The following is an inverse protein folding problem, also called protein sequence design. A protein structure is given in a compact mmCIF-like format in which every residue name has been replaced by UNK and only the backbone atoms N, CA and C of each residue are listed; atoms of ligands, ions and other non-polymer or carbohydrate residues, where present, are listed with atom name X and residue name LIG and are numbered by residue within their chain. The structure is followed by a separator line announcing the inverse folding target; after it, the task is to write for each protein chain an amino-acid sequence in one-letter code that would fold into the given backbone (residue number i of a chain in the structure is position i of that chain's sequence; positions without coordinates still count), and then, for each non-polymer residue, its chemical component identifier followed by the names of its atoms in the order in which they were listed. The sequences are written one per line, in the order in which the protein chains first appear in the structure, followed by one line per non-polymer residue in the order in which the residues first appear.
data_IF_176907831036
#
_entry.id   IF_176907831036
#
_cell.length_a   1.000
_cell.length_b   1.000
_cell.length_c   1.000
_cell.angle_alpha   90.00
_cell.angle_beta   90.00
_cell.angle_gamma   90.00
#
_symmetry.space_group_name_H-M   'P 1'
#
loop_
_entity.id
_entity.type
_entity.pdbx_description
1 polymer ?
#
# COMPACT_ATOMS: atom_id res chain seq x y z
N UNK A 1 43.63 21.41 53.78
CA UNK A 1 44.49 20.55 53.92
C UNK A 1 44.57 19.79 52.91
N UNK A 2 45.86 20.64 51.97
CA UNK A 2 45.92 19.46 50.99
C UNK A 2 47.68 18.51 51.43
N UNK A 3 47.21 16.68 51.35
CA UNK A 3 48.44 16.18 51.07
C UNK A 3 48.70 16.02 49.46
N UNK A 4 49.38 15.39 48.65
CA UNK A 4 49.75 15.19 47.31
C UNK A 4 50.18 13.33 47.05
N UNK A 5 49.75 12.66 46.23
CA UNK A 5 50.40 11.74 46.11
C UNK A 5 50.80 11.79 44.93
N UNK A 6 52.48 11.89 44.85
CA UNK A 6 53.56 12.12 43.67
C UNK A 6 53.63 10.58 43.54
N UNK A 7 54.30 10.41 41.94
CA UNK A 7 55.35 9.54 41.73
C UNK A 7 54.53 8.19 40.78
N UNK A 8 55.73 7.82 39.99
CA UNK A 8 56.01 8.52 39.18
C UNK A 8 56.55 7.23 37.74
N UNK A 9 56.64 7.55 36.47
CA UNK A 9 57.77 6.99 35.13
C UNK A 9 57.74 5.66 35.44
N UNK A 10 57.70 4.51 34.32
CA UNK A 10 58.28 4.21 33.40
C UNK A 10 57.96 3.93 32.19
N UNK A 11 57.70 4.14 31.29
CA UNK A 11 58.58 4.04 29.41
C UNK A 11 58.51 2.46 29.20
N UNK A 12 58.07 2.74 28.18
CA UNK A 12 58.44 1.61 26.87
C UNK A 12 57.62 2.08 25.73
N UNK A 13 58.17 2.65 24.96
CA UNK A 13 58.52 2.48 23.41
C UNK A 13 57.79 1.93 22.63
N UNK A 14 57.59 2.91 21.81
CA UNK A 14 57.45 2.94 20.19
C UNK A 14 57.63 1.23 19.56
N UNK A 15 56.46 0.41 18.66
CA UNK A 15 56.71 0.70 17.22
C UNK A 15 56.41 1.11 16.56
N UNK A 16 56.63 1.83 15.36
CA UNK A 16 55.71 1.76 13.92
C UNK A 16 55.78 1.05 13.21
N UNK A 17 54.74 0.16 12.27
CA UNK A 17 54.36 -0.45 11.54
C UNK A 17 54.06 0.05 10.34
N UNK A 18 54.34 0.93 9.37
CA UNK A 18 53.38 1.22 8.40
C UNK A 18 53.29 0.19 7.35
N UNK A 19 52.16 -0.12 7.51
CA UNK A 19 52.15 -1.26 5.96
C UNK A 19 51.10 -0.39 5.08
N UNK A 20 51.22 0.04 3.80
CA UNK A 20 50.76 0.95 2.46
C UNK A 20 49.43 -0.34 2.43
N UNK A 21 48.51 0.38 1.93
CA UNK A 21 47.75 0.22 0.95
C UNK A 21 47.50 -1.60 0.32
N UNK A 22 46.44 -2.26 -0.02
CA UNK A 22 45.60 -2.26 -1.28
C UNK A 22 44.14 -2.67 -0.83
N UNK A 23 43.62 -1.19 -1.59
CA UNK A 23 42.08 -1.52 -2.16
C UNK A 23 41.52 -2.69 -2.65
N UNK A 24 41.39 -3.49 -2.24
CA UNK A 24 40.19 -4.29 -3.18
C UNK A 24 38.37 -4.07 -2.95
N UNK A 25 38.39 -3.44 -3.93
CA UNK A 25 37.15 -3.14 -4.08
C UNK A 25 36.58 -4.53 -4.54
N UNK A 26 36.35 -5.35 -3.40
CA UNK A 26 34.95 -6.62 -3.37
C UNK A 26 33.90 -5.56 -3.36
N UNK A 27 33.55 -5.02 -4.90
CA UNK A 27 32.25 -5.25 -5.45
C UNK A 27 31.39 -6.68 -4.57
N UNK A 28 30.36 -6.48 -4.25
CA UNK A 28 29.39 -7.29 -3.97
C UNK A 28 28.98 -8.01 -4.86
N UNK A 29 28.83 -8.40 -5.92
CA UNK A 29 28.21 -9.19 -6.98
C UNK A 29 27.35 -9.43 -5.99
N UNK A 30 25.88 -9.52 -7.04
CA UNK A 30 24.73 -10.28 -6.41
C UNK A 30 24.80 -11.23 -7.20
N UNK A 31 24.76 -12.29 -6.29
CA UNK A 31 24.81 -13.82 -6.05
C UNK A 31 23.03 -13.52 -6.68
N UNK A 32 22.55 -13.71 -7.83
CA UNK A 32 21.24 -13.87 -7.72
C UNK A 32 21.31 -15.97 -7.82
N UNK A 33 20.52 -15.73 -6.17
CA UNK A 33 19.81 -16.79 -6.08
C UNK A 33 18.75 -17.09 -7.18
N UNK A 34 18.60 -17.28 -8.02
CA UNK A 34 17.46 -17.26 -9.60
C UNK A 34 17.32 -18.66 -8.75
N UNK A 35 16.21 -18.68 -7.97
CA UNK A 35 15.06 -20.04 -7.62
C UNK A 35 13.68 -18.70 -7.25
N UNK A 36 13.46 -17.78 -7.64
CA UNK A 36 11.83 -17.44 -7.04
C UNK A 36 11.22 -16.85 -8.08
N UNK A 37 10.37 -17.87 -8.52
CA UNK A 37 9.37 -18.11 -9.55
C UNK A 37 8.50 -16.71 -9.57
N UNK A 38 8.39 -15.81 -9.24
CA UNK A 38 7.13 -14.85 -9.71
C UNK A 38 6.51 -13.89 -8.30
N UNK A 39 7.85 -13.53 -7.35
CA UNK A 39 7.82 -12.53 -6.45
C UNK A 39 8.30 -11.56 -6.24
N UNK A 40 8.70 -10.50 -7.51
CA UNK A 40 9.27 -9.33 -7.47
C UNK A 40 8.68 -8.83 -6.62
N UNK A 41 9.53 -8.07 -6.07
CA UNK A 41 9.58 -6.28 -4.89
C UNK A 41 8.78 -5.37 -5.90
N UNK A 42 7.44 -4.94 -5.16
CA UNK A 42 6.62 -4.12 -6.35
C UNK A 42 7.80 -2.36 -6.41
N UNK A 43 7.57 -2.50 -7.84
CA UNK A 43 8.68 -1.28 -8.22
C UNK A 43 8.51 0.11 -7.69
N UNK A 44 7.39 -0.22 -6.45
CA UNK A 44 7.33 1.36 -5.81
C UNK A 44 6.18 1.43 -4.37
N UNK A 45 6.53 2.29 -3.36
CA UNK A 45 5.96 1.97 -2.04
C UNK A 45 4.66 2.84 -2.22
N UNK A 46 3.90 2.11 -1.54
CA UNK A 46 2.19 3.02 -1.18
C UNK A 46 2.46 3.32 0.23
N UNK A 47 1.88 4.25 0.10
CA UNK A 47 1.75 4.83 1.41
C UNK A 47 0.20 5.62 1.72
N UNK A 48 -0.04 5.01 2.75
CA UNK A 48 -1.67 5.53 3.32
C UNK A 48 -1.71 6.47 4.34
N UNK A 49 -2.38 7.32 4.53
CA UNK A 49 -3.00 7.76 5.87
C UNK A 49 -4.38 8.58 5.90
N UNK A 50 -4.64 9.13 6.91
CA UNK A 50 -5.75 10.05 6.79
C UNK A 50 -5.78 11.34 6.45
N UNK A 51 -6.30 12.36 5.78
CA UNK A 51 -6.27 13.90 5.55
C UNK A 51 -7.17 14.31 7.22
N UNK A 52 -6.39 15.28 7.40
CA UNK A 52 -6.63 16.30 8.54
C UNK A 52 -8.04 16.12 9.01
N UNK A 53 -8.50 16.14 10.23
CA UNK A 53 -9.97 16.13 10.50
C UNK A 53 -10.55 15.06 10.46
N UNK A 54 -10.00 14.10 9.49
CA UNK A 54 -10.99 12.74 9.27
C UNK A 54 -10.37 11.43 9.51
N UNK A 55 -10.60 11.41 11.15
CA UNK A 55 -9.82 10.04 12.04
C UNK A 55 -11.33 9.77 11.76
N UNK A 56 -11.09 8.19 11.19
CA UNK A 56 -12.44 7.03 11.50
C UNK A 56 -12.98 7.52 10.02
N UNK A 57 -12.61 8.60 8.99
CA UNK A 57 -13.56 8.43 7.75
C UNK A 57 -12.85 8.05 6.68
N UNK A 58 -13.30 6.91 6.00
CA UNK A 58 -12.21 5.99 4.57
C UNK A 58 -12.80 6.87 3.94
N UNK A 59 -13.39 7.52 3.79
CA UNK A 59 -13.66 8.69 2.13
C UNK A 59 -12.63 9.86 2.28
N UNK A 60 -11.67 10.10 3.18
CA UNK A 60 -11.02 11.05 3.19
C UNK A 60 -9.70 10.43 3.57
N UNK A 61 -9.07 9.62 2.72
CA UNK A 61 -7.51 8.88 2.56
C UNK A 61 -6.29 9.72 1.95
N UNK A 62 -5.37 9.78 1.97
CA UNK A 62 -3.89 10.32 1.48
C UNK A 62 -3.41 9.45 0.87
N UNK A 63 -3.13 9.41 -0.17
CA UNK A 63 -2.27 8.03 -1.13
C UNK A 63 -0.69 8.92 -1.38
N UNK A 64 -0.17 8.13 -1.10
CA UNK A 64 1.32 8.47 -1.93
C UNK A 64 1.57 7.41 -2.68
N UNK A 65 2.27 7.36 -3.89
CA UNK A 65 2.78 6.49 -4.08
C UNK A 65 4.35 6.56 -5.07
N UNK A 66 5.07 5.91 -4.08
CA UNK A 66 6.60 6.27 -4.67
C UNK A 66 7.26 5.71 -4.88
N UNK A 67 8.09 5.89 -6.10
CA UNK A 67 8.98 5.08 -7.37
C UNK A 67 10.03 5.34 -6.78
N UNK A 68 11.27 3.55 -7.51
CA UNK A 68 12.26 3.88 -6.93
C UNK A 68 13.32 5.36 -7.05
N UNK A 69 12.95 5.18 -8.07
CA UNK A 69 13.89 6.79 -8.58
C UNK A 69 13.66 8.58 -7.65
N UNK A 70 12.42 8.29 -7.04
CA UNK A 70 11.89 9.50 -6.14
C UNK A 70 10.85 10.01 -6.25
N UNK A 71 10.25 9.60 -7.96
CA UNK A 71 9.52 10.28 -7.81
C UNK A 71 8.21 9.87 -6.91
N UNK A 72 7.10 10.23 -6.63
CA UNK A 72 5.82 10.10 -6.49
C UNK A 72 4.32 10.77 -7.17
N UNK A 73 3.49 9.91 -6.76
CA UNK A 73 2.15 10.41 -7.54
C UNK A 73 1.35 10.50 -6.12
N UNK A 74 -0.01 11.55 -5.83
CA UNK A 74 -0.71 11.79 -4.54
C UNK A 74 -2.17 11.30 -4.88
N UNK A 75 -1.70 10.25 -5.76
CA UNK A 75 -3.47 9.49 -5.64
C UNK A 75 -3.32 8.24 -6.27
N UNK A 76 -4.25 7.36 -5.70
CA UNK A 76 -4.85 6.15 -5.82
C UNK A 76 -5.09 5.99 -7.48
N UNK A 77 -4.34 5.08 -8.37
CA UNK A 77 -5.54 5.11 -9.63
C UNK A 77 -6.35 3.87 -9.50
N UNK A 78 -7.34 4.42 -10.02
CA UNK A 78 -8.99 3.58 -10.07
C UNK A 78 -8.97 1.95 -10.43
N UNK A 79 -8.09 2.46 -11.53
CA UNK A 79 -7.89 0.79 -12.56
C UNK A 79 -6.11 -0.28 -11.61
N UNK A 80 -6.03 0.38 -10.50
CA UNK A 80 -5.07 -0.28 -9.99
C UNK A 80 -3.75 -0.06 -11.05
N UNK A 81 -2.70 -0.95 -10.90
CA UNK A 81 -0.98 -0.56 -10.94
C UNK A 81 -0.91 -1.62 -12.12
N UNK A 82 -1.09 -2.22 -13.31
CA UNK A 82 -0.36 -2.82 -14.26
C UNK A 82 -0.33 -2.45 -14.88
N UNK A 83 -0.48 -0.98 -15.53
CA UNK A 83 -0.13 0.26 -16.10
C UNK A 83 0.17 1.31 -15.58
N UNK A 84 0.45 1.10 -14.53
CA UNK A 84 1.06 2.62 -13.56
C UNK A 84 2.02 3.11 -14.17
N UNK A 85 2.20 4.76 -14.61
CA UNK A 85 3.14 5.02 -15.53
C UNK A 85 3.06 6.70 -14.68
N UNK A 86 4.01 7.16 -15.42
CA UNK A 86 4.22 8.94 -15.37
C UNK A 86 2.96 9.22 -16.39
N UNK A 87 2.84 8.84 -17.26
CA UNK A 87 1.58 9.39 -17.93
C UNK A 87 -0.20 9.25 -16.93
N UNK A 88 0.27 8.48 -15.64
CA UNK A 88 -1.12 8.61 -14.98
C UNK A 88 -2.05 9.52 -14.83
N UNK A 89 -3.24 9.67 -15.10
CA UNK A 89 -4.06 10.84 -14.91
C UNK A 89 -4.50 11.17 -13.72
N UNK A 90 -5.30 12.27 -12.79
CA UNK A 90 -6.35 12.34 -12.30
C UNK A 90 -5.94 12.43 -10.33
N UNK A 91 -3.97 12.84 -10.61
CA UNK A 91 -3.59 13.37 -9.71
C UNK A 91 -2.19 14.05 -10.06
N UNK A 92 -1.37 14.33 -9.14
CA UNK A 92 -0.16 15.27 -9.63
C UNK A 92 0.58 14.46 -9.06
N UNK A 93 2.21 14.41 -10.46
CA UNK A 93 3.53 14.01 -9.96
C UNK A 93 4.58 15.29 -8.94
N UNK A 94 4.97 14.60 -7.98
CA UNK A 94 6.33 15.66 -7.65
C UNK A 94 7.22 14.29 -6.94
N UNK A 95 8.49 14.87 -6.41
CA UNK A 95 9.40 13.88 -5.84
C UNK A 95 9.02 13.72 -4.25
N UNK A 96 9.75 12.52 -3.67
CA UNK A 96 9.44 11.94 -3.29
C UNK A 96 11.37 12.25 -2.21
N UNK A 97 12.49 12.89 -1.12
CA UNK A 97 13.04 12.83 -0.53
C UNK A 97 13.31 12.39 0.81
N UNK A 98 14.16 11.47 1.12
CA UNK A 98 14.60 11.31 2.60
C UNK A 98 16.10 11.68 2.88
N UNK A 99 16.38 12.24 3.61
CA UNK A 99 17.67 12.89 4.04
C UNK A 99 17.76 11.91 5.59
N UNK A 100 18.27 10.97 6.16
CA UNK A 100 18.28 10.21 7.34
C UNK A 100 17.11 10.16 8.02
N UNK A 101 16.39 10.68 8.65
CA UNK A 101 15.02 10.43 9.03
C UNK A 101 14.36 11.65 9.01
N UNK A 102 14.64 13.08 8.36
CA UNK A 102 13.93 14.03 7.88
C UNK A 102 13.34 13.82 5.98
N UNK A 103 12.47 14.02 5.55
CA UNK A 103 12.02 14.30 3.87
C UNK A 103 10.67 14.82 4.08
N UNK A 104 10.91 14.83 2.31
CA UNK A 104 9.36 15.81 2.27
C UNK A 104 8.84 14.91 0.70
N UNK A 105 7.28 15.02 0.77
CA UNK A 105 6.78 15.06 -0.35
C UNK A 105 6.67 16.65 -0.81
N UNK A 106 6.82 16.96 -2.01
CA UNK A 106 6.86 18.22 -2.99
C UNK A 106 6.36 18.07 -4.03
N UNK A 107 5.69 18.17 -4.33
CA UNK A 107 4.55 18.59 -6.08
C UNK A 107 4.16 20.04 -5.91
N UNK A 108 3.81 20.93 -7.27
CA UNK A 108 3.16 22.09 -7.79
C UNK A 108 2.60 22.53 -6.64
N UNK A 109 1.94 22.09 -5.72
CA UNK A 109 1.05 22.65 -4.96
C UNK A 109 1.32 22.19 -3.41
N UNK A 110 1.82 21.22 -3.39
CA UNK A 110 2.21 21.27 -1.86
C UNK A 110 3.52 20.71 -1.64
N UNK A 111 4.04 21.18 -0.37
CA UNK A 111 5.19 20.55 0.62
C UNK A 111 4.82 19.74 2.03
N UNK A 112 5.14 18.68 1.79
CA UNK A 112 4.71 17.91 3.27
C UNK A 112 6.08 17.46 3.60
N UNK A 113 6.30 18.01 5.01
CA UNK A 113 7.47 17.30 5.46
C UNK A 113 7.39 16.24 6.39
N UNK A 114 7.76 14.99 6.51
CA UNK A 114 8.02 13.70 7.25
C UNK A 114 9.28 13.78 8.09
N UNK A 115 8.78 12.86 8.79
CA UNK A 115 9.76 12.29 9.64
C UNK A 115 9.47 10.85 9.96
N UNK A 116 10.42 9.89 9.95
CA UNK A 116 10.56 8.41 9.58
C UNK A 116 10.99 8.28 11.55
N UNK A 117 9.67 7.60 11.63
CA UNK A 117 9.53 6.84 12.79
C UNK A 117 9.63 5.67 12.83
N UNK A 118 9.61 4.34 11.74
CA UNK A 118 9.88 3.23 11.49
C UNK A 118 10.25 3.30 9.95
N UNK A 119 10.49 2.39 9.24
CA UNK A 119 10.40 1.60 7.80
C UNK A 119 8.97 1.66 7.16
N UNK A 120 7.88 1.87 8.08
CA UNK A 120 6.47 1.17 7.77
C UNK A 120 5.80 2.52 8.32
N UNK A 121 6.08 3.41 9.02
CA UNK A 121 5.33 5.02 9.47
C UNK A 121 6.14 6.12 9.37
N UNK A 122 5.17 6.94 8.83
CA UNK A 122 5.76 8.08 8.66
C UNK A 122 4.87 9.51 9.20
N UNK A 123 5.64 10.48 9.96
CA UNK A 123 4.96 11.44 10.82
C UNK A 123 5.08 12.37 9.57
N UNK A 124 3.87 13.05 9.72
CA UNK A 124 3.85 14.53 8.89
C UNK A 124 3.85 15.69 9.97
N UNK A 125 4.87 16.32 9.55
CA UNK A 125 5.43 17.58 10.12
C UNK A 125 4.03 18.37 10.62
N UNK A 126 3.35 18.74 11.85
CA UNK A 126 2.54 19.78 12.18
C UNK A 126 1.07 19.06 11.58
N UNK A 127 0.85 17.88 11.55
CA UNK A 127 -0.31 16.73 11.37
C UNK A 127 -0.30 16.04 12.52
N UNK A 128 -1.82 15.68 12.66
CA UNK A 128 -2.02 14.58 13.97
C UNK A 128 -1.96 13.21 13.22
N UNK A 129 -2.07 13.48 12.01
CA UNK A 129 -1.88 11.86 10.97
C UNK A 129 -1.06 11.21 10.51
N UNK A 130 -0.67 10.32 10.34
CA UNK A 130 0.66 9.27 10.15
C UNK A 130 -0.07 9.03 8.42
N UNK A 131 1.03 8.80 8.05
CA UNK A 131 1.32 7.85 6.71
C UNK A 131 1.83 6.55 7.59
N UNK A 132 1.44 5.45 6.42
CA UNK A 132 2.09 3.97 7.10
C UNK A 132 1.70 3.45 5.51
N UNK A 133 3.55 2.45 5.77
CA UNK A 133 3.44 1.69 4.41
C UNK A 133 2.78 0.41 3.55
N UNK A 134 2.12 0.26 2.84
CA UNK A 134 0.68 -0.48 2.60
C UNK A 134 2.07 -2.07 3.08
N UNK A 135 1.55 -2.51 3.26
CA UNK A 135 2.49 -4.32 2.86
C UNK A 135 1.76 -4.80 1.62
N UNK A 136 2.79 -5.53 1.02
CA UNK A 136 2.46 -6.46 -0.24
C UNK A 136 0.59 -7.07 -0.14
N UNK A 137 0.31 -7.13 -1.36
CA UNK A 137 -0.88 -8.26 -1.37
C UNK A 137 -1.16 -9.00 -2.26
N UNK A 138 0.42 -9.87 -3.19
CA UNK A 138 0.44 -10.34 -3.54
C UNK A 138 -0.02 -11.45 -3.98
N UNK A 139 -1.07 -12.66 -4.88
CA UNK A 139 -1.13 -13.98 -3.96
C UNK A 139 -2.53 -13.89 -2.99
N UNK A 140 -2.87 -12.89 -2.23
CA UNK A 140 -4.07 -13.27 -1.30
C UNK A 140 -5.22 -12.90 -2.08
N UNK A 141 -6.06 -14.78 -1.06
CA UNK A 141 -6.96 -14.78 -1.64
C UNK A 141 -8.16 -14.50 -0.96
N UNK A 142 -8.67 -14.07 -0.59
CA UNK A 142 -9.70 -13.05 -0.23
C UNK A 142 -11.34 -14.50 -0.02
N UNK A 143 -11.78 -14.41 1.08
CA UNK A 143 -12.79 -15.39 1.63
C UNK A 143 -13.92 -14.75 2.82
N UNK A 144 -14.86 -14.11 1.37
CA UNK A 144 -15.95 -13.66 2.19
C UNK A 144 -16.98 -12.96 1.33
N UNK A 145 -17.59 -11.92 2.12
CA UNK A 145 -18.84 -11.15 1.63
C UNK A 145 -18.58 -9.42 1.67
N UNK A 146 -18.11 -9.15 1.01
CA UNK A 146 -17.42 -7.73 1.27
C UNK A 146 -18.62 -6.87 0.88
N UNK A 147 -19.16 -5.85 0.97
CA UNK A 147 -19.68 -4.42 0.93
C UNK A 147 -19.38 -3.42 1.37
N UNK A 148 -19.41 -2.89 -0.18
CA UNK A 148 -19.25 -1.00 -0.54
C UNK A 148 -19.42 -0.55 0.64
N UNK A 149 -18.72 0.68 1.47
CA UNK A 149 -19.74 1.84 2.20
C UNK A 149 -20.87 1.51 3.05
N UNK A 150 -20.53 0.38 3.64
CA UNK A 150 -21.93 0.23 5.13
C UNK A 150 -20.77 -0.14 5.73
N UNK A 151 -19.94 0.82 7.00
CA UNK A 151 -19.64 0.29 7.94
C UNK A 151 -20.20 -0.19 9.08
N UNK A 152 -20.02 -1.26 9.67
CA UNK A 152 -20.75 -2.31 10.57
C UNK A 152 -21.12 -3.46 9.78
N UNK A 153 -21.12 -3.64 8.84
CA UNK A 153 -21.67 -4.56 7.98
C UNK A 153 -21.73 -6.73 8.26
N UNK A 154 -20.15 -6.34 9.25
CA UNK A 154 -19.92 -7.88 9.86
C UNK A 154 -21.52 -7.80 11.21
N UNK A 155 -21.59 -6.62 11.47
CA UNK A 155 -22.29 -6.84 13.07
C UNK A 155 -23.65 -6.87 12.28
N UNK A 156 -24.08 -6.31 11.26
CA UNK A 156 -25.65 -6.18 10.94
C UNK A 156 -26.19 -7.02 10.32
N UNK A 157 -27.30 -7.57 10.81
CA UNK A 157 -28.13 -8.25 10.67
C UNK A 157 -29.30 -7.93 9.07
N UNK A 158 -29.17 -6.50 9.11
CA UNK A 158 -30.12 -6.02 8.19
C UNK A 158 -29.72 -5.50 7.04
N UNK A 159 -29.46 -6.52 6.03
CA UNK A 159 -29.44 -6.07 4.39
C UNK A 159 -30.54 -5.26 4.03
N UNK A 160 -30.76 -4.22 3.28
CA UNK A 160 -31.58 -3.93 2.80
C UNK A 160 -31.96 -4.20 1.30
N UNK A 161 -31.24 -4.98 0.60
CA UNK A 161 -31.70 -5.78 -0.64
C UNK A 161 -32.07 -6.92 -0.10
N UNK A 162 -32.90 -7.25 -1.27
CA UNK A 162 -33.36 -9.20 -1.25
C UNK A 162 -32.56 -9.95 -1.86
N UNK A 163 -32.15 -11.69 -2.28
CA UNK A 163 -31.62 -12.45 -2.49
C UNK A 163 -31.58 -11.84 -4.07
N UNK A 164 -32.57 -11.11 -4.61
CA UNK A 164 -32.72 -10.80 -6.10
C UNK A 164 -32.07 -10.11 -6.58
N UNK A 165 -32.06 -8.84 -5.94
CA UNK A 165 -31.74 -7.72 -6.80
C UNK A 165 -30.24 -7.87 -6.44
N UNK A 166 -29.03 -6.44 -7.47
CA UNK A 166 -28.19 -6.27 -7.25
C UNK A 166 -28.26 -5.73 -6.16
N UNK A 167 -26.63 -5.99 -5.31
CA UNK A 167 -26.29 -5.54 -4.68
C UNK A 167 -24.80 -5.04 -4.28
N UNK A 168 -24.46 -3.90 -3.86
CA UNK A 168 -23.33 -3.43 -3.36
C UNK A 168 -22.13 -4.14 -2.92
N UNK A 169 -22.40 -5.16 -3.28
CA UNK A 169 -20.94 -6.20 -3.07
C UNK A 169 -20.69 -7.65 -3.59
N UNK A 170 -19.65 -7.97 -3.63
CA UNK A 170 -18.78 -9.03 -4.23
C UNK A 170 -18.21 -9.59 -3.08
N UNK A 171 -18.46 -11.41 -3.48
CA UNK A 171 -18.68 -12.05 -2.61
C UNK A 171 -16.76 -12.72 -3.22
N UNK A 172 -16.10 -13.46 -2.63
CA UNK A 172 -14.76 -14.12 -2.83
C UNK A 172 -14.93 -15.34 -2.40
N UNK A 173 -14.29 -16.36 -2.61
CA UNK A 173 -13.56 -17.43 -2.08
C UNK A 173 -12.53 -17.44 -2.35
N UNK A 174 -11.63 -18.41 -1.29
CA UNK A 174 -10.90 -18.97 -1.08
C UNK A 174 -9.63 -19.93 -2.33
N UNK A 175 -10.44 -20.38 -2.96
CA UNK A 175 -10.22 -21.14 -3.93
C UNK A 175 -9.69 -19.51 -5.75
N UNK A 176 -10.17 -18.47 -5.43
CA UNK A 176 -9.88 -17.40 -6.20
C UNK A 176 -10.62 -17.20 -7.05
N UNK A 177 -12.17 -17.75 -6.58
CA UNK A 177 -13.58 -17.21 -7.44
C UNK A 177 -14.11 -16.21 -6.79
N UNK A 178 -14.93 -14.85 -7.65
CA UNK A 178 -15.68 -14.58 -6.95
C UNK A 178 -17.23 -14.38 -7.50
N UNK A 179 -17.86 -13.94 -7.06
CA UNK A 179 -19.43 -13.69 -7.25
C UNK A 179 -19.58 -12.21 -6.99
N UNK A 180 -19.81 -11.04 -7.98
CA UNK A 180 -20.19 -9.78 -8.34
C UNK A 180 -21.62 -9.62 -8.35
N UNK A 181 -22.19 -9.13 -7.12
CA UNK A 181 -23.69 -8.89 -6.88
C UNK A 181 -24.13 -7.89 -7.38
N UNK A 182 -23.06 -7.02 -7.68
CA UNK A 182 -23.25 -5.57 -8.09
C UNK A 182 -22.28 -4.24 -7.45
N UNK A 183 -20.82 -4.89 -6.84
CA UNK A 183 -20.14 -3.78 -6.41
C UNK A 183 -19.71 -2.34 -6.89
N UNK A 184 -19.90 -2.49 -8.31
CA UNK A 184 -19.25 -1.61 -9.89
C UNK A 184 -21.00 -1.22 -9.71
N UNK A 185 -22.02 -1.20 -9.68
CA UNK A 185 -23.30 -0.71 -10.40
C UNK A 185 -23.71 0.41 -9.55
N UNK A 186 -23.17 1.22 -10.48
CA UNK A 186 -23.97 3.06 -10.34
C UNK A 186 -25.32 3.22 -10.17
N UNK A 187 -26.21 2.72 -10.91
CA UNK A 187 -27.26 2.77 -11.04
C UNK A 187 -27.92 1.21 -10.54
N UNK A 188 -28.48 0.87 -9.21
CA UNK A 188 -29.45 -0.45 -9.20
C UNK A 188 -30.53 -0.80 -9.56
N UNK A 189 -31.25 0.23 -9.72
CA UNK A 189 -32.63 0.32 -10.93
C UNK A 189 -32.35 -0.35 -11.74
N UNK A 190 -31.38 0.08 -12.55
CA UNK A 190 -30.41 -0.19 -13.73
C UNK A 190 -29.53 -1.24 -13.79
N UNK A 191 -29.40 -2.30 -12.76
CA UNK A 191 -28.10 -2.74 -12.54
C UNK A 191 -27.35 -3.01 -13.90
N UNK A 192 -27.67 -3.64 -15.21
CA UNK A 192 -27.51 -3.73 -16.54
C UNK A 192 -26.94 -2.66 -17.38
N UNK A 193 -27.68 -1.24 -17.43
CA UNK A 193 -27.41 -0.07 -18.16
C UNK A 193 -26.31 0.01 -18.58
N UNK A 194 -24.96 -0.41 -17.57
CA UNK A 194 -23.56 -0.17 -18.25
C UNK A 194 -23.40 -1.97 -18.11
N UNK A 195 -23.09 -2.50 -19.40
CA UNK A 195 -22.96 -4.00 -19.39
C UNK A 195 -21.25 -4.21 -18.95
N UNK A 196 -19.98 -3.19 -18.78
CA UNK A 196 -18.76 -3.26 -18.64
C UNK A 196 -18.81 -3.36 -17.08
N UNK A 197 -19.91 -2.92 -16.54
CA UNK A 197 -19.86 -3.18 -14.85
C UNK A 197 -21.44 -3.58 -14.00
N UNK A 198 -21.85 -4.57 -15.03
CA UNK A 198 -23.21 -5.24 -14.37
C UNK A 198 -22.38 -6.24 -13.66
N UNK A 199 -23.50 -6.94 -12.64
CA UNK A 199 -23.12 -8.50 -11.69
C UNK A 199 -22.52 -9.35 -12.94
N UNK A 200 -21.95 -10.39 -12.18
CA UNK A 200 -21.68 -11.38 -12.59
C UNK A 200 -20.67 -12.44 -11.59
N UNK A 201 -19.76 -13.28 -12.49
CA UNK A 201 -19.01 -13.93 -11.41
C UNK A 201 -17.86 -14.49 -12.40
N UNK A 202 -16.58 -15.03 -11.86
CA UNK A 202 -15.26 -15.46 -12.63
C UNK A 202 -14.50 -15.82 -11.74
N UNK A 203 -13.32 -15.85 -12.18
CA UNK A 203 -11.64 -15.80 -10.95
C UNK A 203 -11.49 -14.66 -11.20
N UNK A 204 -10.25 -14.72 -9.98
CA UNK A 204 -9.83 -12.97 -10.17
C UNK A 204 -7.85 -13.53 -9.34
N UNK A 205 -7.26 -12.82 -9.42
CA UNK A 205 -6.15 -12.55 -8.63
C UNK A 205 -5.92 -10.79 -8.04
N UNK A 206 -4.70 -11.20 -7.44
CA UNK A 206 -4.39 -9.83 -6.98
C UNK A 206 -2.94 -9.70 -7.01
N UNK A 207 -2.56 -8.97 -7.37
CA UNK A 207 -0.85 -8.41 -7.89
C UNK A 207 -0.98 -7.45 -7.95
N UNK A 208 0.77 -7.02 -7.53
CA UNK A 208 0.98 -5.38 -7.45
C UNK A 208 0.15 -4.03 -7.20
N UNK A 209 -0.96 -4.91 -5.96
CA UNK A 209 -1.46 -3.65 -5.54
C UNK A 209 -2.76 -3.26 -6.58
N UNK A 210 -3.14 -4.50 -7.40
CA UNK A 210 -4.76 -4.46 -8.15
C UNK A 210 -5.14 -5.85 -8.14
N UNK A 211 -6.54 -5.65 -7.82
CA UNK A 211 -7.29 -6.85 -8.09
C UNK A 211 -7.98 -6.60 -9.65
N UNK A 212 -7.83 -8.01 -10.13
CA UNK A 212 -8.19 -8.23 -11.56
C UNK A 212 -8.90 -9.44 -11.40
N UNK A 213 -10.31 -8.98 -11.38
CA UNK A 213 -11.35 -10.00 -11.80
C UNK A 213 -11.81 -10.37 -13.58
N UNK A 214 -11.84 -11.39 -13.57
CA UNK A 214 -11.74 -12.03 -15.21
C UNK A 214 -13.11 -13.16 -15.08
N UNK A 215 -14.38 -12.49 -15.62
CA UNK A 215 -15.66 -12.84 -15.64
C UNK A 215 -15.75 -13.79 -16.43
N UNK A 216 -16.65 -14.33 -16.32
CA UNK A 216 -17.30 -15.64 -17.04
C UNK A 216 -17.51 -15.37 -18.58
N UNK A 217 -17.91 -14.19 -18.72
CA UNK A 217 -18.86 -13.71 -19.89
C UNK A 217 -17.57 -12.84 -20.92
N UNK A 218 -16.23 -12.84 -20.59
CA UNK A 218 -15.22 -12.96 -21.06
C UNK A 218 -14.31 -11.26 -20.55
N UNK A 219 -15.60 -10.50 -19.73
CA UNK A 219 -15.01 -9.13 -19.44
C UNK A 219 -13.84 -8.74 -18.47
N UNK A 220 -12.94 -8.23 -18.26
CA UNK A 220 -11.84 -8.10 -17.36
C UNK A 220 -11.97 -6.63 -16.80
N UNK A 221 -12.31 -6.41 -15.48
CA UNK A 221 -12.52 -4.99 -14.82
C UNK A 221 -11.04 -5.08 -14.01
N UNK A 222 -10.00 -4.51 -13.58
CA UNK A 222 -9.37 -3.89 -12.47
C UNK A 222 -9.46 -3.04 -11.55
N UNK A 223 -9.12 -3.23 -10.71
CA UNK A 223 -9.23 -2.22 -9.58
C UNK A 223 -7.85 -1.43 -8.90
N UNK A 224 -7.55 -0.99 -8.43
CA UNK A 224 -6.79 -0.61 -7.35
C UNK A 224 -7.23 -1.56 -5.90
N UNK A 225 -6.05 -2.10 -5.10
CA UNK A 225 -6.51 -2.96 -4.08
C UNK A 225 -5.01 -2.76 -3.09
N UNK A 226 -6.07 -2.86 -1.92
CA UNK A 226 -5.13 -2.89 -0.83
C UNK A 226 -5.84 -2.77 0.86
N UNK A 227 -5.23 -3.07 2.05
CA UNK A 227 -5.57 -3.33 3.20
C UNK A 227 -5.57 -1.85 3.71
N UNK A 228 -5.57 -2.03 5.09
CA UNK A 228 -5.97 -1.15 5.79
C UNK A 228 -4.31 -0.40 6.28
N UNK A 229 -3.89 0.43 6.49
CA UNK A 229 -2.64 1.43 6.57
C UNK A 229 -1.63 -0.50 6.56
N UNK A 230 -0.63 -0.27 7.64
CA UNK A 230 0.12 -0.88 7.94
C UNK A 230 -0.52 -2.67 8.01
N UNK A 231 -1.80 -2.90 8.00
CA UNK A 231 -2.46 -4.06 8.22
C UNK A 231 -2.08 -4.94 7.24
N UNK A 232 -1.58 -5.86 7.44
CA UNK A 232 -1.22 -7.79 6.53
C UNK A 232 -2.90 -7.55 5.96
N UNK A 233 -2.97 -8.12 4.12
CA UNK A 233 -4.32 -8.43 4.06
C UNK A 233 -4.33 -10.29 4.53
N UNK A 234 -5.04 -10.64 4.81
CA UNK A 234 -5.04 -11.79 5.47
C UNK A 234 -6.50 -12.16 4.14
N UNK A 235 -6.90 -13.39 4.30
CA UNK A 235 -8.23 -14.20 3.90
C UNK A 235 -9.76 -13.92 4.31
N UNK A 236 -9.72 -13.02 5.64
CA UNK A 236 -10.85 -13.08 6.16
C UNK A 236 -10.68 -10.91 6.74
N UNK A 237 -9.58 -10.57 6.19
CA UNK A 237 -9.84 -9.27 6.42
C UNK A 237 -11.00 -8.37 6.50
N UNK A 238 -11.22 -7.84 7.67
CA UNK A 238 -12.71 -7.33 7.72
C UNK A 238 -12.89 -6.00 7.21
N UNK A 239 -11.41 -5.15 6.74
CA UNK A 239 -11.97 -4.02 5.89
C UNK A 239 -10.64 -4.17 4.61
N UNK A 240 -10.86 -3.64 3.21
CA UNK A 240 -9.98 -3.71 2.25
C UNK A 240 -10.36 -2.40 1.21
N UNK A 241 -9.73 -2.23 0.95
CA UNK A 241 -9.98 -1.33 -0.42
C UNK A 241 -10.07 -1.73 -1.84
N UNK A 242 -10.99 -1.39 -2.64
CA UNK A 242 -11.45 -1.79 -3.74
C UNK A 242 -11.38 -0.40 -4.40
N UNK A 243 -10.39 0.18 -5.75
CA UNK A 243 -10.45 1.01 -6.55
C UNK A 243 -10.85 2.57 -5.59
N UNK A 244 -9.68 2.31 -4.26
CA UNK A 244 -9.69 3.34 -3.03
C UNK A 244 -11.18 3.58 -2.55
N UNK A 245 -12.48 2.79 -2.81
CA UNK A 245 -13.42 2.44 -1.96
C UNK A 245 -13.53 1.92 -0.51
N UNK A 246 -13.72 1.99 0.57
CA UNK A 246 -14.03 1.05 1.47
C UNK A 246 -15.00 -0.25 1.45
N UNK A 247 -14.23 -1.73 1.43
CA UNK A 247 -15.20 -2.83 1.36
C UNK A 247 -15.17 -3.36 2.72
N UNK A 248 -16.03 -3.51 3.36
CA UNK A 248 -16.30 -4.64 4.95
C UNK A 248 -16.63 -5.71 4.70
N UNK A 249 -16.51 -6.94 5.10
CA UNK A 249 -16.32 -8.54 5.13
C UNK A 249 -17.04 -8.43 5.99
N UNK A 250 -18.20 -9.42 6.09
CA UNK A 250 -18.52 -9.89 7.19
C UNK A 250 -18.00 -11.19 7.78
#
# INVERSE_FOLDING_TARGET
MLKPFIMNITKQIMMLALTMLTFINASCEKTTDDNDTGGGKPDFEIWMGLKTGSTGNWANIDWKIVMPNGDYFNQLPGEGFLNFSKNQSGGTWGTFTMNGNTGAFTNPYETIEVKKISETELEKVGYTNRLYKLPSVNGVKLSGKYVNGIPGWSTSGNYPYSANQAQPMIEFTANGTFNDMGAFVTNFTMPDQYPDRAPGSGTYEIKNFTLILNYTDGRKITKAFSGVMSNKVTATSELVFIGGNPFYNK
#
